data_IF_725580030740
#
_entry.id   IF_725580030740
#
_cell.length_a   1.000
_cell.length_b   1.000
_cell.length_c   1.000
_cell.angle_alpha   90.00
_cell.angle_beta   90.00
_cell.angle_gamma   90.00
#
_symmetry.space_group_name_H-M   'P 1'
#
loop_
_entity.id
_entity.type
_entity.pdbx_description
1 polymer ?
#
# COMPACT_ATOMS: atom_id res chain seq x y z
N UNK A 1 6.53 71.39 -45.58
CA UNK A 1 7.01 71.23 -44.26
C UNK A 1 7.59 72.62 -43.62
N UNK A 2 6.81 73.80 -44.65
CA UNK A 2 7.84 75.33 -43.79
C UNK A 2 7.03 75.93 -42.85
N UNK A 3 5.57 76.04 -42.87
CA UNK A 3 5.11 76.36 -42.35
C UNK A 3 4.41 76.09 -40.65
N UNK A 4 4.77 74.62 -40.53
CA UNK A 4 4.48 74.86 -39.07
C UNK A 4 5.71 75.42 -37.87
N UNK A 5 7.10 75.13 -38.70
CA UNK A 5 8.62 75.20 -38.14
C UNK A 5 7.89 77.26 -38.09
N UNK A 6 7.81 78.30 -38.81
CA UNK A 6 7.55 79.56 -38.77
C UNK A 6 6.67 79.67 -37.61
N UNK A 7 5.48 79.05 -37.13
CA UNK A 7 4.90 79.38 -36.19
C UNK A 7 5.31 78.57 -35.08
N UNK A 8 5.82 77.64 -34.71
CA UNK A 8 6.67 77.59 -33.51
C UNK A 8 7.85 78.23 -33.62
N UNK A 9 8.70 78.92 -34.44
CA UNK A 9 9.15 79.89 -33.89
C UNK A 9 8.73 80.98 -33.22
N UNK A 10 7.57 81.28 -34.27
CA UNK A 10 7.07 82.58 -33.30
C UNK A 10 6.17 82.96 -32.28
N UNK A 11 6.23 81.24 -31.81
CA UNK A 11 6.00 81.07 -30.39
C UNK A 11 6.75 80.77 -29.80
N UNK A 12 8.08 80.86 -29.66
CA UNK A 12 9.06 80.40 -29.16
C UNK A 12 9.61 82.41 -28.67
N UNK A 13 9.77 83.14 -29.72
CA UNK A 13 9.82 84.36 -29.74
C UNK A 13 8.64 84.98 -28.81
N UNK A 14 7.44 84.97 -29.02
CA UNK A 14 6.42 85.60 -28.11
C UNK A 14 6.59 85.10 -26.76
N UNK A 15 7.34 83.98 -26.26
CA UNK A 15 7.41 83.14 -25.04
C UNK A 15 8.74 84.01 -24.63
N UNK A 16 9.97 84.29 -25.12
CA UNK A 16 11.10 84.81 -24.55
C UNK A 16 10.45 86.50 -24.80
N UNK A 17 9.69 87.35 -25.32
CA UNK A 17 9.20 88.50 -25.05
C UNK A 17 8.48 88.81 -23.84
N UNK A 18 7.43 87.59 -23.58
CA UNK A 18 6.83 87.75 -22.68
C UNK A 18 7.53 87.50 -20.67
N UNK A 19 8.62 86.67 -21.18
CA UNK A 19 9.56 86.80 -20.06
C UNK A 19 10.15 87.97 -19.53
N UNK A 20 11.00 89.05 -21.00
CA UNK A 20 11.67 90.10 -20.66
C UNK A 20 10.70 90.99 -19.71
N UNK A 21 9.32 91.14 -20.38
CA UNK A 21 8.16 91.99 -19.89
C UNK A 21 8.23 91.97 -18.49
N UNK A 22 7.63 90.60 -18.16
CA UNK A 22 7.76 90.03 -16.30
C UNK A 22 8.87 90.37 -16.03
N UNK A 23 10.33 89.94 -16.31
CA UNK A 23 11.66 90.58 -16.10
C UNK A 23 11.87 91.94 -15.64
N UNK A 24 10.98 93.16 -16.46
CA UNK A 24 10.70 94.42 -16.35
C UNK A 24 10.35 95.18 -15.17
N UNK A 25 8.87 93.94 -15.41
CA UNK A 25 7.72 94.70 -14.47
C UNK A 25 8.48 94.57 -13.04
N UNK A 26 8.93 93.30 -12.67
CA UNK A 26 9.87 92.75 -11.67
C UNK A 26 10.37 94.14 -11.00
N UNK A 27 11.71 93.90 -12.13
CA UNK A 27 12.22 95.08 -11.39
C UNK A 27 11.95 96.49 -11.35
N UNK A 28 11.13 96.99 -12.17
CA UNK A 28 10.01 98.62 -11.88
C UNK A 28 9.69 98.38 -10.55
N UNK A 29 8.66 97.21 -10.17
CA UNK A 29 8.31 97.08 -8.56
C UNK A 29 9.56 96.79 -7.53
N UNK A 30 10.67 96.24 -7.82
CA UNK A 30 11.67 96.07 -7.12
C UNK A 30 12.68 97.84 -7.15
N UNK A 31 12.73 98.50 -8.26
CA UNK A 31 12.90 99.56 -7.78
C UNK A 31 12.39 100.59 -7.26
N UNK A 32 10.84 100.55 -7.73
CA UNK A 32 9.94 101.69 -6.96
C UNK A 32 9.49 101.02 -5.26
N UNK A 33 9.83 99.77 -4.84
CA UNK A 33 10.58 99.57 -3.63
C UNK A 33 11.42 100.28 -2.71
N UNK A 34 12.59 99.70 -3.67
CA UNK A 34 14.10 101.11 -3.30
C UNK A 34 13.79 101.82 -2.73
N UNK A 35 13.21 102.91 -3.94
CA UNK A 35 13.14 104.79 -3.80
C UNK A 35 11.84 105.27 -2.56
N UNK A 36 11.20 104.12 -2.08
CA UNK A 36 10.74 104.52 -0.78
C UNK A 36 11.73 104.89 0.50
N UNK A 37 11.90 106.59 0.84
CA UNK A 37 12.30 106.52 2.28
C UNK A 37 11.65 105.95 3.36
N UNK A 38 12.41 105.18 3.71
CA UNK A 38 12.06 104.35 5.14
C UNK A 38 11.92 105.67 5.79
N UNK A 39 11.20 105.51 7.10
CA UNK A 39 10.96 106.38 8.28
C UNK A 39 11.59 104.89 9.01
N UNK A 40 12.91 105.34 9.46
CA UNK A 40 13.30 104.19 10.51
C UNK A 40 12.91 104.80 11.94
N UNK A 41 12.40 104.27 12.60
CA UNK A 41 11.91 104.97 14.08
C UNK A 41 13.18 104.49 14.57
N UNK A 42 13.71 105.39 15.36
CA UNK A 42 15.38 105.07 16.16
C UNK A 42 15.96 103.92 16.59
N UNK A 43 16.52 103.32 15.84
CA UNK A 43 16.84 101.53 16.18
C UNK A 43 16.80 101.67 17.88
N UNK A 44 17.62 102.36 18.75
CA UNK A 44 17.58 102.47 19.79
C UNK A 44 16.24 102.23 20.83
N UNK A 45 14.97 103.11 20.57
CA UNK A 45 13.82 103.01 20.87
C UNK A 45 12.89 101.00 20.26
N UNK A 46 13.58 100.93 19.14
CA UNK A 46 13.04 99.73 18.75
C UNK A 46 14.03 98.50 19.50
N UNK A 47 15.08 98.55 20.23
CA UNK A 47 15.98 97.34 20.71
C UNK A 47 15.64 97.56 22.07
N UNK A 48 15.17 98.57 22.79
CA UNK A 48 14.87 99.06 24.38
C UNK A 48 13.22 98.21 24.07
N UNK A 49 12.62 98.77 23.42
CA UNK A 49 11.03 97.62 23.55
C UNK A 49 11.43 96.25 23.51
N UNK A 50 12.27 95.71 22.43
CA UNK A 50 12.29 94.24 22.75
C UNK A 50 13.33 93.26 23.88
N UNK A 51 13.87 94.16 24.34
CA UNK A 51 14.61 93.88 25.75
C UNK A 51 13.83 94.08 26.54
N UNK A 52 12.90 95.14 26.84
CA UNK A 52 11.64 95.05 27.54
C UNK A 52 10.30 94.05 27.53
N UNK A 53 10.14 93.93 26.31
CA UNK A 53 9.23 92.64 26.19
C UNK A 53 10.20 90.78 26.34
N UNK A 54 10.96 91.03 26.28
CA UNK A 54 12.01 89.99 26.45
C UNK A 54 11.83 89.55 28.14
N UNK A 55 12.24 90.54 28.88
CA UNK A 55 12.09 90.97 29.98
C UNK A 55 10.58 90.24 30.90
N UNK A 56 9.65 91.19 30.50
CA UNK A 56 8.13 90.70 30.94
C UNK A 56 7.89 89.68 30.31
N UNK A 57 8.23 88.78 28.82
CA UNK A 57 7.75 87.29 28.64
C UNK A 57 9.13 86.69 29.82
N UNK A 58 9.86 86.49 29.86
CA UNK A 58 10.62 85.59 30.55
C UNK A 58 10.19 86.26 32.33
N UNK A 59 9.71 87.30 32.72
CA UNK A 59 9.37 87.13 33.99
C UNK A 59 8.09 86.53 34.00
N UNK A 60 6.86 86.03 32.81
CA UNK A 60 6.04 85.37 32.94
C UNK A 60 6.22 84.41 32.87
N UNK A 61 7.23 83.60 32.18
CA UNK A 61 7.09 82.52 32.51
C UNK A 61 7.73 81.94 33.95
N UNK A 62 8.24 82.66 34.16
CA UNK A 62 9.02 82.63 35.65
C UNK A 62 8.13 82.95 36.49
N UNK A 63 7.13 83.37 36.38
CA UNK A 63 5.48 83.46 37.21
C UNK A 63 5.17 81.99 37.29
N UNK A 64 4.81 81.72 35.90
CA UNK A 64 3.95 79.98 35.49
C UNK A 64 4.98 79.34 36.27
N UNK A 65 6.44 78.70 36.22
CA UNK A 65 7.04 77.73 36.66
C UNK A 65 6.92 77.61 38.50
N UNK A 66 6.99 79.37 38.92
CA UNK A 66 6.60 79.40 40.72
C UNK A 66 5.26 78.81 40.88
N UNK A 67 3.85 79.25 39.98
CA UNK A 67 3.01 78.55 39.77
C UNK A 67 2.43 77.03 39.82
N UNK A 68 3.31 76.42 39.10
CA UNK A 68 3.43 75.41 38.81
C UNK A 68 4.14 74.37 40.13
N UNK A 69 5.21 74.83 40.74
CA UNK A 69 6.18 74.17 41.60
C UNK A 69 5.06 74.50 43.05
N UNK A 70 4.44 75.40 42.88
CA UNK A 70 3.46 76.00 44.03
C UNK A 70 2.41 74.99 44.36
N UNK A 71 1.75 74.60 43.13
CA UNK A 71 1.04 73.17 42.95
C UNK A 71 1.31 72.12 43.21
N UNK A 72 2.14 72.16 42.90
CA UNK A 72 2.82 70.54 42.40
C UNK A 72 3.26 70.49 44.54
N UNK A 73 4.17 71.86 45.29
CA UNK A 73 4.05 71.80 46.65
C UNK A 73 2.93 71.29 47.54
N UNK A 74 1.62 72.05 46.64
CA UNK A 74 0.70 71.85 47.62
C UNK A 74 -0.02 70.22 47.64
N UNK A 75 -0.11 69.93 46.71
CA UNK A 75 -0.45 68.36 46.07
C UNK A 75 0.25 67.73 46.92
N UNK A 76 1.75 67.68 47.12
CA UNK A 76 2.01 66.35 48.01
C UNK A 76 2.57 66.82 49.33
N UNK A 77 1.84 68.16 50.00
CA UNK A 77 1.89 69.02 50.76
C UNK A 77 3.02 68.48 51.51
N UNK A 78 4.26 69.00 50.86
CA UNK A 78 5.42 69.04 51.03
C UNK A 78 6.03 70.68 50.88
N UNK A 79 6.62 71.26 52.06
CA UNK A 79 7.54 72.13 52.23
C UNK A 79 8.70 72.95 51.77
N UNK A 80 9.41 71.63 51.07
CA UNK A 80 10.48 71.86 50.37
C UNK A 80 11.00 70.90 48.86
N UNK A 81 11.23 71.39 47.81
CA UNK A 81 10.81 71.07 46.82
C UNK A 81 11.93 69.81 46.82
N UNK A 82 13.26 69.64 47.33
CA UNK A 82 13.99 68.60 47.44
C UNK A 82 13.19 67.36 47.65
N UNK A 83 12.24 67.34 48.72
CA UNK A 83 11.52 66.57 49.26
C UNK A 83 10.24 66.04 48.64
N UNK A 84 9.96 66.36 47.94
CA UNK A 84 8.54 66.58 46.78
C UNK A 84 9.46 65.80 45.37
N UNK A 85 10.50 66.54 45.13
CA UNK A 85 11.12 65.68 43.68
C UNK A 85 11.78 63.86 44.46
N UNK A 86 12.30 63.83 45.47
CA UNK A 86 12.68 62.20 46.18
C UNK A 86 11.30 61.19 46.59
N UNK A 87 9.96 62.46 46.17
CA UNK A 87 8.76 61.41 46.36
C UNK A 87 8.52 61.17 45.18
N UNK A 88 8.35 61.72 44.50
CA UNK A 88 8.42 61.64 43.03
C UNK A 88 9.15 59.82 42.45
N UNK A 89 10.32 60.37 42.45
CA UNK A 89 11.22 59.23 42.41
C UNK A 89 11.08 58.08 42.68
N UNK A 90 10.44 57.93 44.05
CA UNK A 90 10.24 57.58 44.88
C UNK A 90 9.34 56.29 43.95
N UNK A 91 7.91 57.33 44.36
CA UNK A 91 6.57 56.89 43.55
C UNK A 91 7.04 56.27 42.26
N UNK A 92 7.53 56.59 41.31
CA UNK A 92 7.84 56.26 39.86
C UNK A 92 8.83 55.18 39.71
N UNK A 93 9.79 55.14 40.97
CA UNK A 93 10.21 53.64 40.56
C UNK A 93 9.35 52.65 41.53
N UNK A 94 8.74 52.88 42.41
CA UNK A 94 7.39 51.79 42.64
C UNK A 94 6.45 51.71 41.57
N UNK A 95 5.96 52.50 40.77
CA UNK A 95 5.47 52.35 39.56
C UNK A 95 6.00 51.69 38.38
N UNK A 96 7.72 51.72 37.80
CA UNK A 96 8.22 50.96 37.27
C UNK A 96 8.31 49.55 37.69
N UNK A 97 8.52 49.38 39.16
CA UNK A 97 8.64 48.32 39.68
C UNK A 97 7.45 47.25 39.36
N UNK A 98 6.22 47.70 39.24
CA UNK A 98 4.36 47.34 39.18
C UNK A 98 4.97 47.49 37.52
N UNK A 99 5.01 48.01 37.13
CA UNK A 99 4.94 47.59 34.91
C UNK A 99 5.70 46.60 35.24
N UNK A 100 7.07 46.72 35.39
CA UNK A 100 7.98 45.08 35.36
C UNK A 100 7.39 43.87 35.38
N UNK A 101 6.95 43.82 37.03
CA UNK A 101 5.77 42.93 37.58
C UNK A 101 4.72 42.56 36.28
N UNK A 102 3.86 43.14 36.14
CA UNK A 102 2.51 42.74 35.46
C UNK A 102 3.24 42.53 33.70
N UNK A 103 4.34 43.07 33.48
CA UNK A 103 4.69 42.64 31.95
C UNK A 103 5.46 41.48 32.31
N UNK A 104 6.16 40.85 33.21
CA UNK A 104 6.85 39.29 33.56
C UNK A 104 5.32 38.37 33.79
N UNK A 105 4.20 38.84 34.76
CA UNK A 105 3.10 37.88 35.17
C UNK A 105 2.44 38.18 33.52
N UNK A 106 1.94 38.59 32.43
CA UNK A 106 1.69 38.92 31.17
C UNK A 106 2.49 37.75 30.30
N UNK A 107 4.09 38.18 30.33
CA UNK A 107 4.14 37.26 29.50
C UNK A 107 4.56 35.74 30.08
N UNK A 108 4.41 35.54 31.14
CA UNK A 108 4.16 34.33 31.45
C UNK A 108 2.52 33.35 31.11
N UNK A 109 1.56 34.25 31.81
CA UNK A 109 0.12 33.85 30.93
C UNK A 109 0.16 33.63 29.82
N UNK A 110 0.70 34.38 28.71
CA UNK A 110 0.85 34.23 27.57
C UNK A 110 1.56 32.87 27.03
N UNK A 111 2.74 32.57 27.67
CA UNK A 111 3.52 31.14 27.47
C UNK A 111 2.32 30.19 28.06
N UNK A 112 2.17 30.20 29.26
CA UNK A 112 0.91 29.20 29.64
C UNK A 112 0.12 28.90 28.49
N UNK A 113 -0.52 30.08 28.20
CA UNK A 113 -1.71 30.25 27.25
C UNK A 113 -1.28 29.07 25.77
N UNK A 114 -0.08 29.54 25.12
CA UNK A 114 0.59 28.90 24.51
C UNK A 114 0.84 27.77 24.65
N UNK A 115 1.29 26.84 25.52
CA UNK A 115 2.16 25.90 25.92
C UNK A 115 0.33 25.35 26.00
N UNK A 116 -0.72 25.64 26.43
CA UNK A 116 -2.23 24.90 26.94
C UNK A 116 -2.64 24.56 25.81
N UNK A 117 -2.43 25.66 24.82
CA UNK A 117 -3.24 25.35 23.42
C UNK A 117 -2.21 24.10 22.68
N UNK A 118 -0.79 24.09 22.94
CA UNK A 118 0.20 23.02 21.83
C UNK A 118 -0.60 22.25 22.54
N UNK A 119 -0.70 21.76 24.16
CA UNK A 119 -1.34 20.41 24.34
C UNK A 119 -2.75 20.24 24.29
N UNK A 120 -3.61 20.74 24.38
CA UNK A 120 -4.94 20.41 24.08
C UNK A 120 -4.90 20.25 22.35
N UNK A 121 -4.13 20.28 21.68
CA UNK A 121 -4.49 20.52 20.02
C UNK A 121 -3.18 18.81 20.35
N UNK A 122 -2.61 18.62 20.77
CA UNK A 122 -1.58 17.46 20.95
C UNK A 122 -2.61 16.26 21.24
N UNK A 123 -3.79 16.69 22.12
CA UNK A 123 -5.21 15.41 22.96
C UNK A 123 -5.74 15.50 21.98
N UNK A 124 -6.26 16.65 20.86
CA UNK A 124 -7.01 16.33 20.39
C UNK A 124 -6.75 15.47 18.78
N UNK A 125 -5.35 15.56 18.46
CA UNK A 125 -4.51 14.45 17.62
C UNK A 125 -4.43 13.55 17.69
N UNK A 126 -4.09 13.11 19.37
CA UNK A 126 -4.24 11.38 19.72
C UNK A 126 -5.59 10.74 19.65
N UNK A 127 -6.54 11.74 20.40
CA UNK A 127 -7.80 11.32 20.19
C UNK A 127 -8.29 10.86 19.05
N UNK A 128 -8.17 11.48 17.73
CA UNK A 128 -8.59 11.13 16.14
C UNK A 128 -7.73 10.07 15.95
N UNK A 129 -6.35 9.94 16.54
CA UNK A 129 -5.47 8.45 15.83
C UNK A 129 -6.15 7.92 16.16
N UNK A 130 -6.53 7.33 17.95
CA UNK A 130 -7.22 6.44 18.49
C UNK A 130 -8.61 6.02 17.73
N UNK A 131 -9.14 7.16 17.83
CA UNK A 131 -11.18 7.31 16.64
C UNK A 131 -10.56 6.15 15.59
N UNK A 132 -9.75 6.42 14.80
CA UNK A 132 -9.49 6.04 13.31
C UNK A 132 -9.04 4.76 13.50
N UNK A 133 -8.04 4.08 14.63
CA UNK A 133 -7.78 2.94 14.73
C UNK A 133 -9.13 1.89 14.79
N UNK A 134 -9.81 2.69 16.07
CA UNK A 134 -10.80 1.60 16.39
C UNK A 134 -12.18 1.33 15.18
N UNK A 135 -11.90 2.39 14.18
CA UNK A 135 -12.79 2.21 13.10
C UNK A 135 -11.94 1.07 12.24
N UNK A 136 -11.21 0.86 12.14
CA UNK A 136 -10.06 0.26 10.89
C UNK A 136 -10.22 -1.20 12.06
N UNK A 137 -10.33 -1.01 13.10
CA UNK A 137 -10.08 -2.67 14.13
C UNK A 137 -11.25 -3.12 13.63
N UNK A 138 -12.96 -2.30 14.12
CA UNK A 138 -14.28 -2.45 13.65
C UNK A 138 -14.20 -3.40 12.21
N UNK A 139 -13.65 -2.66 11.23
CA UNK A 139 -13.81 -2.84 9.97
C UNK A 139 -12.87 -4.11 9.54
N UNK A 140 -11.59 -4.16 10.05
CA UNK A 140 -10.82 -5.66 9.85
C UNK A 140 -11.67 -7.14 11.33
N UNK A 141 -12.66 -6.83 11.93
CA UNK A 141 -13.26 -7.52 12.33
C UNK A 141 -14.31 -8.11 11.70
N UNK A 142 -15.21 -7.08 11.40
CA UNK A 142 -16.39 -7.22 10.19
C UNK A 142 -15.85 -8.11 9.29
N UNK A 143 -14.44 -7.73 8.47
CA UNK A 143 -13.99 -8.43 7.30
C UNK A 143 -14.06 -10.17 7.99
N UNK A 144 -13.33 -10.08 9.10
CA UNK A 144 -12.79 -11.30 9.10
C UNK A 144 -14.18 -12.41 9.62
N UNK A 145 -15.22 -11.50 10.20
CA UNK A 145 -16.37 -12.15 10.50
C UNK A 145 -17.01 -12.47 9.11
N UNK A 146 -17.08 -11.68 8.34
CA UNK A 146 -17.80 -12.46 6.62
C UNK A 146 -16.71 -13.43 6.08
N UNK A 147 -15.33 -13.80 6.40
CA UNK A 147 -14.31 -14.79 5.75
C UNK A 147 -14.98 -16.01 6.49
N UNK A 148 -15.11 -15.80 7.57
CA UNK A 148 -15.58 -16.79 8.60
C UNK A 148 -16.56 -17.79 8.38
N UNK A 149 -17.60 -16.57 7.98
CA UNK A 149 -19.19 -17.08 8.02
C UNK A 149 -19.07 -17.54 6.50
N UNK A 150 -18.42 -17.42 5.09
CA UNK A 150 -18.31 -18.08 4.03
C UNK A 150 -17.60 -18.74 4.43
N UNK A 151 -15.87 -19.35 4.94
CA UNK A 151 -15.81 -20.65 4.96
C UNK A 151 -16.42 -21.51 6.15
N UNK A 152 -17.19 -21.10 6.87
CA UNK A 152 -18.43 -21.74 7.36
C UNK A 152 -19.67 -22.62 6.68
N UNK A 153 -20.13 -21.42 5.73
CA UNK A 153 -20.87 -22.52 4.36
C UNK A 153 -20.24 -23.14 3.55
N UNK A 154 -19.30 -22.78 3.48
CA UNK A 154 -18.49 -23.63 2.05
C UNK A 154 -18.42 -24.95 3.20
N UNK A 155 -17.94 -25.14 4.18
CA UNK A 155 -17.71 -26.40 4.61
C UNK A 155 -19.01 -27.57 5.20
N UNK A 156 -20.27 -26.43 4.94
CA UNK A 156 -21.62 -27.35 5.22
C UNK A 156 -21.73 -28.45 4.21
N UNK A 157 -22.01 -27.93 2.91
CA UNK A 157 -21.88 -28.81 1.66
C UNK A 157 -20.96 -30.17 2.03
N UNK A 158 -19.58 -29.94 1.94
CA UNK A 158 -18.68 -30.59 1.84
C UNK A 158 -18.94 -31.81 3.26
N UNK A 159 -19.35 -31.49 4.45
CA UNK A 159 -19.60 -32.13 5.16
C UNK A 159 -20.83 -33.10 5.22
N UNK A 160 -21.61 -32.51 4.31
CA UNK A 160 -22.81 -33.59 4.07
C UNK A 160 -22.42 -34.50 2.96
N UNK A 161 -21.81 -33.94 1.59
CA UNK A 161 -21.34 -34.74 1.18
C UNK A 161 -20.38 -35.98 1.18
N UNK A 162 -19.59 -35.51 2.38
CA UNK A 162 -18.80 -36.64 3.19
C UNK A 162 -19.31 -37.91 3.36
N UNK A 163 -21.09 -37.48 4.25
CA UNK A 163 -22.03 -37.79 4.97
C UNK A 163 -22.01 -38.77 4.30
N UNK A 164 -23.18 -38.17 2.84
CA UNK A 164 -23.52 -39.26 1.67
C UNK A 164 -22.08 -40.21 1.48
N UNK A 165 -21.75 -39.99 1.13
CA UNK A 165 -20.19 -40.67 0.55
C UNK A 165 -20.36 -42.10 1.28
N UNK A 166 -19.75 -41.49 2.77
CA UNK A 166 -19.69 -42.57 3.84
C UNK A 166 -20.91 -43.16 3.75
N UNK A 167 -22.04 -43.23 3.90
CA UNK A 167 -23.18 -44.09 3.87
C UNK A 167 -23.05 -44.81 2.62
N UNK A 168 -22.74 -44.47 1.73
CA UNK A 168 -22.89 -44.90 0.28
C UNK A 168 -21.80 -46.11 0.12
N UNK A 169 -20.26 -45.84 0.91
CA UNK A 169 -19.30 -46.77 1.01
C UNK A 169 -20.09 -47.95 1.46
N UNK A 170 -20.69 -47.91 2.95
CA UNK A 170 -21.05 -48.63 4.15
C UNK A 170 -22.28 -49.41 3.47
N UNK A 171 -22.75 -48.85 2.55
CA UNK A 171 -24.01 -50.04 1.93
C UNK A 171 -23.19 -50.88 0.51
N UNK A 172 -22.21 -50.23 0.18
CA UNK A 172 -21.00 -50.67 -0.72
C UNK A 172 -21.09 -52.16 -0.38
N UNK A 173 -20.13 -51.95 1.23
CA UNK A 173 -19.24 -52.98 1.90
C UNK A 173 -20.23 -54.19 1.98
N UNK A 174 -21.55 -53.77 2.54
CA UNK A 174 -22.54 -54.72 3.18
C UNK A 174 -23.15 -55.34 1.91
N UNK A 175 -22.91 -54.56 0.62
CA UNK A 175 -23.69 -55.47 -0.52
C UNK A 175 -22.76 -56.76 -0.55
N UNK A 176 -21.09 -56.14 -0.57
CA UNK A 176 -20.02 -57.05 -0.81
C UNK A 176 -20.53 -58.89 0.06
N UNK A 177 -20.87 -57.76 1.35
CA UNK A 177 -20.80 -58.94 2.85
C UNK A 177 -22.04 -60.33 2.04
N UNK A 178 -22.92 -59.51 1.78
CA UNK A 178 -24.75 -60.15 1.20
C UNK A 178 -23.68 -61.22 0.07
N UNK A 179 -23.31 -60.65 -1.00
CA UNK A 179 -22.80 -61.54 -2.00
C UNK A 179 -22.00 -62.65 -1.92
N UNK A 180 -21.11 -62.07 -0.87
CA UNK A 180 -20.37 -63.27 -0.16
C UNK A 180 -20.99 -64.28 0.46
N UNK A 181 -21.98 -64.04 1.04
CA UNK A 181 -23.26 -65.15 1.89
C UNK A 181 -23.42 -65.69 0.97
N UNK A 182 -24.20 -65.30 -0.04
CA UNK A 182 -25.08 -66.07 -0.97
C UNK A 182 -23.67 -67.20 -2.27
N UNK A 183 -22.73 -66.93 -2.30
CA UNK A 183 -21.62 -67.37 -2.75
C UNK A 183 -20.65 -68.61 -1.93
N UNK A 184 -21.59 -68.86 -0.69
CA UNK A 184 -20.95 -69.53 0.22
C UNK A 184 -19.58 -69.84 0.29
N UNK A 185 -19.13 -68.68 0.50
CA UNK A 185 -16.97 -68.46 0.44
C UNK A 185 -17.01 -68.71 1.79
N UNK A 186 -15.66 -69.41 1.84
CA UNK A 186 -15.08 -69.70 3.12
C UNK A 186 -14.54 -68.75 3.78
N UNK A 187 -14.93 -68.43 4.87
CA UNK A 187 -13.89 -66.82 5.54
C UNK A 187 -13.02 -67.69 6.38
N UNK A 188 -12.90 -69.36 7.43
CA UNK A 188 -12.18 -69.61 7.65
C UNK A 188 -10.58 -68.96 8.04
N UNK A 189 -10.06 -68.89 6.52
CA UNK A 189 -8.58 -68.58 6.45
C UNK A 189 -8.64 -67.04 6.78
N UNK A 190 -9.61 -66.19 6.21
CA UNK A 190 -9.16 -64.78 6.74
C UNK A 190 -9.43 -64.28 7.95
N UNK A 191 -10.97 -65.09 8.66
CA UNK A 191 -11.34 -65.14 9.95
C UNK A 191 -10.20 -65.32 11.33
N UNK A 192 -9.21 -66.03 10.81
CA UNK A 192 -7.80 -66.12 11.54
C UNK A 192 -7.34 -65.28 11.43
N UNK A 193 -6.83 -64.56 10.59
CA UNK A 193 -5.75 -63.45 10.40
C UNK A 193 -6.49 -61.99 11.04
N UNK A 194 -7.93 -61.72 10.98
CA UNK A 194 -8.37 -60.91 11.47
C UNK A 194 -8.86 -61.02 13.18
N UNK A 195 -9.09 -62.07 13.56
CA UNK A 195 -9.34 -61.96 15.03
C UNK A 195 -10.69 -61.81 15.01
N UNK A 196 -10.89 -60.85 16.28
CA UNK A 196 -12.40 -60.00 16.54
C UNK A 196 -13.18 -59.04 15.31
N UNK A 197 -12.85 -58.46 14.41
CA UNK A 197 -13.12 -57.95 13.65
C UNK A 197 -13.89 -58.87 11.86
N UNK A 198 -14.90 -59.53 12.11
CA UNK A 198 -15.32 -60.45 11.83
C UNK A 198 -16.21 -59.33 10.62
N UNK A 199 -16.45 -58.16 10.73
CA UNK A 199 -16.86 -57.01 9.77
C UNK A 199 -15.59 -56.82 8.33
N UNK A 200 -16.48 -56.72 7.10
CA UNK A 200 -15.38 -56.18 5.79
C UNK A 200 -15.15 -54.12 6.75
N UNK A 201 -14.28 -54.41 6.71
CA UNK A 201 -13.94 -52.62 6.85
C UNK A 201 -12.42 -52.50 5.78
N UNK A 202 -12.72 -51.29 5.38
CA UNK A 202 -11.84 -50.57 4.63
C UNK A 202 -10.63 -51.22 3.68
N UNK A 203 -9.76 -51.36 4.75
CA UNK A 203 -8.21 -51.79 5.14
C UNK A 203 -8.44 -53.30 4.74
N UNK A 204 -9.28 -54.35 4.89
CA UNK A 204 -9.14 -55.48 4.34
C UNK A 204 -10.35 -56.40 3.49
N UNK A 205 -10.63 -54.91 2.67
CA UNK A 205 -11.40 -55.36 1.54
C UNK A 205 -10.44 -55.96 0.24
N UNK A 206 -9.49 -56.01 -0.22
CA UNK A 206 -8.67 -56.41 -0.65
C UNK A 206 -8.58 -58.03 -0.29
N UNK A 207 -8.68 -58.28 0.65
CA UNK A 207 -8.38 -59.74 0.92
C UNK A 207 -9.57 -60.40 1.07
N UNK A 208 -10.88 -59.68 1.09
CA UNK A 208 -12.47 -60.49 0.58
C UNK A 208 -12.65 -60.18 -1.05
N UNK A 209 -11.96 -59.52 -1.14
CA UNK A 209 -12.40 -59.30 -2.76
C UNK A 209 -11.65 -59.99 -3.07
N UNK A 210 -10.27 -60.73 -2.83
CA UNK A 210 -9.29 -61.69 -3.50
C UNK A 210 -9.60 -63.74 -3.03
N UNK A 211 -10.41 -63.62 -1.94
CA UNK A 211 -10.96 -64.67 -1.56
C UNK A 211 -12.56 -64.46 -2.84
N UNK A 212 -13.33 -64.06 -2.66
CA UNK A 212 -14.37 -63.65 -3.86
C UNK A 212 -14.12 -63.70 -5.12
N UNK A 213 -13.35 -63.44 -5.67
CA UNK A 213 -12.59 -63.55 -6.99
C UNK A 213 -12.04 -65.23 -7.56
N UNK A 214 -11.47 -65.17 -6.34
CA UNK A 214 -10.92 -67.03 -5.97
C UNK A 214 -12.62 -68.17 -6.27
N UNK A 215 -13.35 -67.75 -5.75
CA UNK A 215 -14.64 -68.64 -5.17
C UNK A 215 -15.69 -68.30 -7.01
N UNK A 216 -15.51 -67.09 -7.63
CA UNK A 216 -16.22 -67.33 -8.95
C UNK A 216 -15.42 -67.46 -9.72
N UNK A 217 -14.07 -68.08 -9.69
CA UNK A 217 -13.10 -68.59 -11.11
C UNK A 217 -13.80 -70.08 -10.53
N UNK A 218 -13.78 -70.26 -9.45
CA UNK A 218 -14.08 -71.90 -9.45
C UNK A 218 -15.17 -72.03 -9.96
N UNK A 219 -16.55 -71.22 -9.10
CA UNK A 219 -17.84 -71.51 -9.96
C UNK A 219 -17.63 -71.78 -11.60
N UNK A 220 -17.26 -70.62 -12.25
CA UNK A 220 -17.19 -70.42 -13.71
C UNK A 220 -16.30 -71.92 -14.13
N UNK A 221 -15.51 -72.11 -13.92
CA UNK A 221 -14.84 -73.23 -13.47
C UNK A 221 -15.19 -74.32 -13.88
N UNK A 222 -16.05 -74.73 -13.20
CA UNK A 222 -17.18 -75.91 -12.55
C UNK A 222 -18.10 -75.82 -13.75
N UNK A 223 -19.01 -74.70 -13.80
CA UNK A 223 -19.68 -74.13 -14.91
C UNK A 223 -19.37 -74.26 -16.38
N UNK A 224 -18.25 -74.07 -16.89
CA UNK A 224 -17.70 -74.07 -18.18
C UNK A 224 -17.52 -75.60 -18.21
N UNK A 225 -16.94 -76.45 -17.05
CA UNK A 225 -16.10 -77.87 -17.17
C UNK A 225 -18.14 -78.63 -17.53
N UNK A 226 -18.93 -78.41 -16.66
CA UNK A 226 -20.08 -78.45 -17.01
C UNK A 226 -21.26 -78.62 -18.21
N UNK A 227 -20.85 -77.50 -18.99
CA UNK A 227 -21.26 -76.87 -20.09
C UNK A 227 -21.04 -77.75 -21.32
N UNK A 228 -18.97 -77.89 -21.33
CA UNK A 228 -18.27 -78.70 -22.21
C UNK A 228 -18.64 -80.52 -21.40
N UNK A 229 -19.30 -80.94 -20.44
CA UNK A 229 -19.91 -82.42 -20.49
C UNK A 229 -20.96 -82.66 -21.76
N UNK A 230 -22.31 -81.38 -21.39
CA UNK A 230 -22.95 -81.44 -22.25
C UNK A 230 -23.37 -81.57 -24.12
N UNK A 231 -22.06 -81.21 -24.33
CA UNK A 231 -21.43 -80.97 -26.05
C UNK A 231 -20.82 -81.98 -26.07
N UNK A 232 -21.39 -83.42 -25.87
CA UNK A 232 -20.59 -84.65 -26.21
C UNK A 232 -20.92 -84.35 -27.90
N UNK A 233 -19.93 -84.22 -28.49
CA UNK A 233 -19.21 -84.28 -30.30
C UNK A 233 -18.00 -84.01 -30.19
N UNK A 234 -16.66 -84.79 -30.62
CA UNK A 234 -15.29 -84.79 -31.26
C UNK A 234 -14.22 -84.33 -30.35
N UNK A 235 -13.32 -85.39 -29.79
CA UNK A 235 -12.26 -85.46 -30.17
C UNK A 235 -11.30 -85.32 -28.42
N UNK A 236 -11.15 -86.47 -28.01
CA UNK A 236 -9.88 -86.75 -27.24
C UNK A 236 -9.33 -86.16 -26.44
N UNK A 237 -9.60 -85.16 -25.99
CA UNK A 237 -8.85 -84.12 -24.53
C UNK A 237 -9.49 -84.12 -23.44
N UNK A 238 -9.77 -85.78 -22.96
CA UNK A 238 -10.96 -85.02 -22.19
C UNK A 238 -9.63 -85.00 -20.76
N UNK A 239 -8.82 -84.05 -20.81
CA UNK A 239 -8.26 -83.66 -19.54
C UNK A 239 -7.58 -82.21 -18.93
N UNK A 240 -7.61 -81.20 -20.10
CA UNK A 240 -7.74 -79.68 -20.35
C UNK A 240 -8.80 -79.26 -19.07
N UNK A 241 -8.88 -79.69 -17.70
CA UNK A 241 -9.60 -78.45 -16.45
C UNK A 241 -8.77 -76.91 -16.62
N UNK A 242 -9.31 -76.59 -17.02
CA UNK A 242 -9.06 -74.70 -16.58
C UNK A 242 -8.43 -74.53 -15.48
N UNK A 243 -7.13 -74.46 -15.43
CA UNK A 243 -6.19 -74.01 -14.18
C UNK A 243 -6.89 -72.89 -14.03
N UNK A 244 -7.57 -72.12 -12.76
CA UNK A 244 -7.71 -71.25 -12.15
C UNK A 244 -6.35 -70.46 -12.37
N UNK A 245 -6.85 -69.21 -13.42
CA UNK A 245 -5.86 -68.19 -13.16
C UNK A 245 -5.87 -67.57 -11.98
N UNK A 246 -4.52 -67.89 -11.05
CA UNK A 246 -3.83 -66.79 -10.21
C UNK A 246 -3.47 -65.95 -10.83
N UNK A 247 -3.88 -64.73 -10.38
CA UNK A 247 -2.76 -63.55 -11.41
C UNK A 247 -2.65 -63.07 -10.14
N UNK A 248 -1.19 -62.87 -9.32
CA UNK A 248 -0.46 -62.25 -8.47
C UNK A 248 -1.06 -60.61 -8.62
N UNK A 249 -1.02 -60.15 -7.52
CA UNK A 249 -1.62 -58.68 -7.58
C UNK A 249 -0.58 -58.00 -7.91
N UNK A 250 0.68 -58.47 -8.13
CA UNK A 250 1.95 -57.67 -8.11
C UNK A 250 2.88 -57.47 -9.52
N UNK A 251 1.93 -57.94 -10.44
CA UNK A 251 2.33 -57.73 -11.72
C UNK A 251 2.11 -56.49 -12.42
N UNK A 252 2.86 -55.46 -11.38
CA UNK A 252 2.80 -54.14 -11.71
C UNK A 252 3.42 -54.12 -13.55
N UNK A 253 2.28 -53.60 -15.09
CA UNK A 253 2.27 -52.90 -15.87
C UNK A 253 3.26 -52.36 -16.11
N UNK A 254 4.90 -52.94 -15.85
CA UNK A 254 6.21 -51.91 -16.62
C UNK A 254 5.60 -50.56 -17.18
N UNK A 255 5.75 -49.36 -16.99
CA UNK A 255 5.64 -48.25 -18.18
C UNK A 255 6.24 -48.74 -19.23
N UNK A 256 6.94 -49.17 -19.70
CA UNK A 256 8.06 -49.67 -20.99
C UNK A 256 6.79 -50.50 -21.99
N UNK A 257 5.72 -51.26 -21.30
CA UNK A 257 4.77 -51.96 -21.90
C UNK A 257 3.66 -51.24 -22.13
N UNK A 258 3.20 -49.97 -21.61
CA UNK A 258 1.96 -48.81 -21.83
C UNK A 258 2.58 -48.17 -22.63
N UNK A 259 3.65 -47.45 -22.78
CA UNK A 259 4.45 -46.48 -23.59
C UNK A 259 5.08 -46.96 -24.61
N UNK A 260 4.41 -47.18 -25.75
CA UNK A 260 5.62 -47.56 -26.71
C UNK A 260 6.78 -46.94 -27.75
N UNK A 261 6.22 -45.56 -27.12
CA UNK A 261 7.58 -44.81 -27.26
C UNK A 261 8.09 -43.97 -26.51
N UNK A 262 9.52 -43.31 -26.76
CA UNK A 262 9.97 -42.45 -25.88
C UNK A 262 10.30 -41.29 -26.74
N UNK A 263 10.04 -39.95 -26.15
CA UNK A 263 11.36 -39.14 -27.14
C UNK A 263 12.20 -39.02 -27.62
N UNK A 264 12.71 -38.47 -29.04
CA UNK A 264 13.90 -38.94 -29.22
C UNK A 264 14.97 -38.02 -28.39
N UNK A 265 16.01 -38.54 -28.54
CA UNK A 265 16.93 -37.84 -27.83
C UNK A 265 17.59 -36.45 -28.27
N UNK A 266 17.59 -36.38 -29.81
CA UNK A 266 18.05 -35.80 -30.46
C UNK A 266 16.88 -34.41 -30.82
N UNK A 267 15.86 -34.66 -30.55
CA UNK A 267 14.51 -33.97 -30.57
C UNK A 267 14.39 -33.43 -29.32
N UNK A 268 15.13 -34.25 -27.72
CA UNK A 268 15.30 -33.42 -26.46
C UNK A 268 15.93 -32.31 -26.40
N UNK A 269 17.50 -32.92 -26.85
CA UNK A 269 18.63 -31.78 -26.83
C UNK A 269 18.18 -30.79 -28.06
N UNK A 270 17.87 -30.89 -28.96
CA UNK A 270 16.93 -29.44 -29.62
C UNK A 270 16.32 -28.78 -28.95
N UNK A 271 15.04 -29.33 -28.31
CA UNK A 271 14.55 -28.49 -27.71
C UNK A 271 14.70 -27.68 -26.28
N UNK A 272 15.95 -28.36 -25.60
CA UNK A 272 16.82 -27.70 -24.49
C UNK A 272 17.53 -26.49 -25.28
N UNK A 273 18.35 -26.69 -26.05
CA UNK A 273 19.23 -25.69 -26.80
C UNK A 273 18.33 -24.67 -27.24
N UNK A 274 16.94 -24.96 -28.24
CA UNK A 274 16.07 -23.68 -28.14
C UNK A 274 15.10 -23.01 -27.27
N UNK A 275 15.39 -24.06 -25.84
CA UNK A 275 14.10 -23.17 -24.50
C UNK A 275 15.86 -22.26 -24.09
N UNK A 276 16.89 -22.51 -24.20
CA UNK A 276 18.07 -21.59 -23.21
C UNK A 276 18.55 -21.18 -24.48
N UNK A 277 18.42 -19.73 -24.86
CA UNK A 277 19.76 -18.52 -25.03
C UNK A 277 20.98 -18.34 -23.69
N UNK A 278 21.82 -17.69 -23.81
CA UNK A 278 22.79 -17.67 -22.58
C UNK A 278 22.36 -17.59 -21.47
N UNK A 279 21.00 -17.19 -20.83
CA UNK A 279 20.71 -16.91 -19.75
C UNK A 279 20.25 -17.96 -18.67
N UNK A 280 20.28 -17.24 -17.47
CA UNK A 280 20.47 -18.31 -15.98
C UNK A 280 19.25 -17.87 -16.20
N UNK A 281 18.77 -19.99 -15.93
CA UNK A 281 17.25 -20.15 -15.78
C UNK A 281 17.38 -20.66 -14.32
N UNK A 282 16.11 -20.13 -13.28
CA UNK A 282 15.82 -20.21 -12.04
C UNK A 282 14.87 -21.38 -12.05
N UNK A 283 14.95 -22.21 -10.66
CA UNK A 283 14.09 -23.12 -10.43
C UNK A 283 12.46 -23.05 -10.44
N UNK A 284 11.58 -23.32 -10.99
CA UNK A 284 9.93 -23.28 -10.58
C UNK A 284 9.59 -23.77 -9.84
N UNK A 285 8.20 -23.04 -9.94
CA UNK A 285 7.08 -23.82 -8.76
C UNK A 285 6.59 -24.90 -9.54
N UNK A 286 6.24 -26.15 -8.44
CA UNK A 286 5.46 -27.04 -8.79
C UNK A 286 4.42 -26.74 -9.92
N UNK A 287 3.52 -26.22 -9.18
CA UNK A 287 2.16 -25.71 -9.65
C UNK A 287 2.93 -25.27 -11.18
N UNK A 288 3.81 -24.22 -11.80
CA UNK A 288 3.51 -24.00 -12.56
C UNK A 288 4.29 -24.42 -13.89
N UNK A 289 5.18 -25.76 -13.11
CA UNK A 289 5.66 -26.90 -13.71
C UNK A 289 5.02 -27.89 -14.20
N UNK A 290 3.47 -28.36 -13.54
CA UNK A 290 2.27 -28.84 -13.71
C UNK A 290 1.46 -28.38 -15.25
N UNK A 291 1.12 -27.19 -14.88
CA UNK A 291 0.49 -26.22 -16.38
C UNK A 291 1.71 -26.50 -17.37
N UNK A 292 2.55 -25.71 -17.45
CA UNK A 292 3.70 -26.10 -18.57
C UNK A 292 3.77 -27.83 -19.10
N UNK A 293 3.63 -28.89 -18.19
CA UNK A 293 3.92 -29.86 -18.69
C UNK A 293 2.38 -30.32 -19.28
N UNK A 294 1.53 -29.71 -18.71
CA UNK A 294 -0.38 -30.02 -19.63
C UNK A 294 -0.11 -29.67 -21.30
N UNK A 295 0.62 -28.06 -21.18
CA UNK A 295 0.37 -27.59 -22.89
C UNK A 295 1.59 -28.30 -23.54
N UNK A 296 2.77 -29.02 -22.79
CA UNK A 296 3.38 -29.45 -23.69
C UNK A 296 3.24 -30.99 -23.88
N UNK A 297 2.31 -31.68 -23.33
CA UNK A 297 1.24 -32.79 -23.77
C UNK A 297 0.44 -32.75 -25.00
N UNK A 298 -0.31 -31.25 -24.76
CA UNK A 298 -0.86 -31.04 -25.63
C UNK A 298 -0.42 -30.50 -27.18
N UNK A 299 0.41 -30.20 -27.08
CA UNK A 299 1.32 -29.66 -28.26
C UNK A 299 1.41 -30.39 -29.55
N UNK A 300 0.86 -30.04 -30.29
CA UNK A 300 0.82 -31.18 -31.94
C UNK A 300 2.49 -31.34 -32.27
N UNK A 301 3.64 -30.44 -31.80
CA UNK A 301 5.06 -30.48 -31.48
C UNK A 301 5.14 -31.83 -30.64
N UNK A 302 4.74 -32.48 -29.59
CA UNK A 302 5.34 -33.40 -28.96
C UNK A 302 5.26 -34.68 -29.26
N UNK A 303 3.78 -34.89 -30.20
CA UNK A 303 3.55 -35.99 -31.35
C UNK A 303 3.93 -36.11 -31.99
N UNK A 304 4.95 -35.01 -32.96
CA UNK A 304 6.06 -35.31 -33.95
C UNK A 304 7.36 -35.78 -33.24
N UNK A 305 7.65 -35.79 -31.86
CA UNK A 305 8.88 -35.94 -31.43
C UNK A 305 9.27 -37.49 -30.43
N UNK A 306 7.74 -37.65 -30.56
CA UNK A 306 7.34 -38.96 -30.00
C UNK A 306 7.73 -40.14 -30.86
N UNK A 307 9.06 -40.79 -31.50
CA UNK A 307 9.71 -41.70 -32.37
C UNK A 307 11.18 -41.99 -32.02
N UNK A 308 11.62 -43.70 -32.61
CA UNK A 308 12.35 -44.07 -32.32
C UNK A 308 13.78 -43.55 -33.10
N UNK A 309 14.78 -43.21 -32.91
CA UNK A 309 16.07 -42.06 -33.58
C UNK A 309 15.96 -42.84 -35.04
N UNK A 310 15.33 -44.20 -35.61
CA UNK A 310 15.70 -44.67 -36.76
C UNK A 310 14.67 -43.76 -38.18
N UNK A 311 13.87 -43.26 -37.08
CA UNK A 311 12.49 -42.40 -37.78
C UNK A 311 12.66 -41.43 -37.50
N UNK A 312 14.00 -40.49 -36.84
CA UNK A 312 13.97 -38.86 -36.82
C UNK A 312 14.51 -38.35 -38.13
N UNK A 313 13.94 -37.33 -38.55
CA UNK A 313 14.24 -36.40 -39.77
C UNK A 313 15.84 -35.57 -39.54
N UNK A 314 16.28 -35.59 -38.39
CA UNK A 314 17.36 -34.81 -38.22
C UNK A 314 18.73 -35.52 -38.71
N UNK A 315 19.35 -34.65 -39.38
CA UNK A 315 20.77 -34.89 -40.06
C UNK A 315 21.62 -35.93 -39.04
N UNK A 316 21.49 -35.23 -37.68
CA UNK A 316 22.53 -35.80 -36.78
C UNK A 316 22.17 -37.54 -36.23
N UNK A 317 20.59 -37.64 -35.78
CA UNK A 317 20.34 -38.76 -35.55
C UNK A 317 20.27 -39.76 -37.03
N UNK A 318 20.13 -39.49 -38.20
CA UNK A 318 20.75 -40.18 -39.29
C UNK A 318 22.58 -40.46 -39.18
N UNK A 319 23.36 -39.78 -39.00
CA UNK A 319 24.68 -40.11 -38.72
C UNK A 319 24.81 -41.32 -37.27
N UNK A 320 23.91 -41.18 -35.98
CA UNK A 320 24.00 -41.99 -35.24
C UNK A 320 23.55 -43.04 -35.78
N UNK A 321 22.48 -43.54 -36.41
CA UNK A 321 21.73 -44.71 -36.80
C UNK A 321 22.51 -44.94 -37.44
N UNK A 322 23.43 -44.70 -38.41
CA UNK A 322 23.83 -45.20 -39.32
C UNK A 322 25.34 -45.93 -38.41
N UNK A 323 25.98 -45.03 -37.85
CA UNK A 323 27.22 -45.65 -36.52
C UNK A 323 26.61 -46.57 -36.15
N UNK A 324 25.81 -46.72 -35.44
CA UNK A 324 25.30 -48.10 -34.66
C UNK A 324 24.87 -49.28 -35.64
N UNK A 325 24.98 -49.48 -36.75
CA UNK A 325 24.83 -50.53 -37.62
C UNK A 325 26.51 -50.74 -38.41
N UNK A 326 27.48 -50.05 -38.21
CA UNK A 326 28.91 -50.06 -38.72
C UNK A 326 29.79 -51.00 -37.40
N UNK A 327 29.24 -51.18 -37.03
CA UNK A 327 30.45 -52.04 -36.13
C UNK A 327 29.81 -53.76 -36.16
#
# INVERSE_FOLDING_TARGET
>A
MSSKNDREMHIAEMVTVEREIRANEIMKMFLGGKGKRRIMEPLESREVRRRDQFKLDHANRLNIYYEIINNIMKFTKTSNIVNSKNLFVRDENEGFQYYILFNFINNQLESFSNSLAKESTEIQASQDYFNNLMKFYDQKIEELRREFGEKVAQLLPLKNDREKLVSQLMQHLKTIEDVMKTLECDFSSVQKLLGDHKKITLLNIPEFFSLLEQRINEVLAFVFCDQRKNVDIFNDDKNLCVRSLKRSAEDFVKIEDVITTQQCAECAEREDINRYDETIVYPLDIETIKEKMREKIYSPDMLRRLHNLSKCNLPRSGIIASRRYVE
#
